data_IF_329882370538
#
_entry.id   IF_329882370538
#
_cell.length_a   1.000
_cell.length_b   1.000
_cell.length_c   1.000
_cell.angle_alpha   90.00
_cell.angle_beta   90.00
_cell.angle_gamma   90.00
#
_symmetry.space_group_name_H-M   'P 1'
#
loop_
_entity.id
_entity.type
_entity.pdbx_description
1 polymer ?
#
# COMPACT_ATOMS: atom_id res chain seq x y z
N UNK A 1 6.97 -1.17 -24.14
CA UNK A 1 7.12 0.20 -23.74
C UNK A 1 8.93 -0.16 -22.97
N UNK A 2 9.82 -0.78 -23.25
CA UNK A 2 10.97 -0.85 -23.32
C UNK A 2 12.04 -0.48 -23.16
N UNK A 3 13.13 -0.33 -23.80
CA UNK A 3 14.35 0.42 -24.52
C UNK A 3 13.97 2.09 -25.42
N UNK A 4 12.57 1.79 -26.09
CA UNK A 4 12.23 3.44 -26.48
C UNK A 4 11.84 4.44 -25.14
N UNK A 5 11.15 3.61 -24.22
CA UNK A 5 11.10 5.00 -22.62
C UNK A 5 12.64 5.55 -22.35
N UNK A 6 13.21 4.44 -22.31
CA UNK A 6 14.91 5.15 -22.08
C UNK A 6 15.75 5.94 -23.18
N UNK A 7 15.25 5.48 -24.16
CA UNK A 7 16.04 6.30 -25.33
C UNK A 7 15.57 7.64 -25.81
N UNK A 8 14.06 7.73 -25.91
CA UNK A 8 13.14 8.82 -26.27
C UNK A 8 12.89 9.34 -25.19
N UNK A 9 11.76 9.01 -24.77
CA UNK A 9 11.18 9.22 -23.76
C UNK A 9 11.09 10.16 -23.07
N UNK A 10 12.12 9.37 -21.86
CA UNK A 10 12.72 9.64 -20.86
C UNK A 10 13.63 11.23 -21.02
N UNK A 11 14.75 11.11 -21.72
CA UNK A 11 15.58 11.84 -22.34
C UNK A 11 14.98 13.34 -22.49
N UNK A 12 13.50 12.58 -23.51
CA UNK A 12 12.47 14.56 -23.77
C UNK A 12 11.66 14.96 -22.86
N UNK A 13 11.28 14.31 -21.85
CA UNK A 13 10.93 14.57 -20.81
C UNK A 13 11.46 15.93 -19.58
N UNK A 14 13.14 14.85 -19.24
CA UNK A 14 14.21 15.99 -18.58
C UNK A 14 14.93 16.79 -19.89
N UNK A 15 14.45 17.15 -21.03
CA UNK A 15 14.34 18.73 -22.00
C UNK A 15 13.51 19.04 -21.66
N UNK A 16 12.11 18.85 -21.58
CA UNK A 16 11.15 19.82 -21.21
C UNK A 16 11.27 20.39 -20.05
N UNK A 17 10.90 19.49 -18.90
CA UNK A 17 11.36 19.99 -17.59
C UNK A 17 13.04 21.40 -17.60
N UNK A 18 14.04 20.96 -18.08
CA UNK A 18 14.86 22.31 -18.77
C UNK A 18 14.45 23.15 -19.63
N UNK A 19 13.46 23.17 -19.76
CA UNK A 19 12.87 24.49 -20.91
C UNK A 19 12.97 24.46 -22.27
N UNK A 20 12.78 23.30 -22.78
CA UNK A 20 13.21 23.01 -24.24
C UNK A 20 12.20 23.67 -24.73
N UNK A 21 12.39 24.63 -26.10
CA UNK A 21 11.52 25.47 -26.69
C UNK A 21 11.32 24.49 -28.45
N UNK A 22 10.66 23.28 -27.77
CA UNK A 22 10.27 22.76 -28.83
C UNK A 22 8.83 22.41 -29.07
N UNK A 23 8.03 22.43 -30.52
CA UNK A 23 6.65 22.27 -30.86
C UNK A 23 6.00 23.11 -29.64
N UNK A 24 4.73 22.07 -28.97
CA UNK A 24 3.67 23.05 -27.96
C UNK A 24 4.87 23.83 -26.64
N UNK A 25 5.65 23.15 -26.30
CA UNK A 25 6.64 24.38 -24.93
C UNK A 25 6.92 25.64 -25.52
N UNK A 26 6.98 25.55 -27.43
CA UNK A 26 7.25 27.02 -28.21
C UNK A 26 6.03 27.82 -27.68
N UNK A 27 5.10 27.01 -28.19
CA UNK A 27 3.58 27.76 -28.37
C UNK A 27 2.93 28.29 -27.10
N UNK A 28 3.44 28.02 -25.95
CA UNK A 28 3.00 28.02 -24.75
C UNK A 28 4.16 29.24 -23.78
N UNK A 29 4.91 29.00 -24.36
CA UNK A 29 6.21 29.84 -23.58
C UNK A 29 6.71 29.72 -22.92
N UNK A 30 7.17 28.14 -22.63
CA UNK A 30 7.27 26.67 -21.52
C UNK A 30 9.07 27.36 -20.76
N UNK A 31 9.00 27.96 -19.82
CA UNK A 31 10.30 28.22 -19.27
C UNK A 31 10.75 27.47 -18.62
N UNK A 32 10.53 25.75 -18.60
CA UNK A 32 10.92 24.86 -17.65
C UNK A 32 10.25 24.66 -15.97
N UNK A 33 10.86 24.21 -15.35
CA UNK A 33 10.12 23.98 -14.15
C UNK A 33 9.38 22.70 -14.11
N UNK A 34 9.11 21.57 -12.86
CA UNK A 34 8.67 20.35 -12.24
C UNK A 34 9.44 19.47 -12.08
N UNK A 35 8.75 18.96 -11.98
CA UNK A 35 9.35 17.29 -11.83
C UNK A 35 8.43 16.47 -12.24
N UNK A 36 8.84 15.09 -12.78
CA UNK A 36 8.22 13.71 -13.10
C UNK A 36 8.49 12.83 -11.90
N UNK A 37 7.46 11.98 -11.52
CA UNK A 37 8.05 10.36 -11.30
C UNK A 37 7.47 9.08 -12.27
N UNK A 38 8.59 8.40 -12.54
CA UNK A 38 8.05 7.21 -13.38
C UNK A 38 7.74 6.16 -12.48
N UNK A 39 7.20 5.05 -12.75
CA UNK A 39 7.39 3.55 -12.02
C UNK A 39 7.60 2.77 -12.93
N UNK A 40 8.12 1.39 -13.14
CA UNK A 40 8.75 0.62 -13.46
C UNK A 40 7.68 -0.78 -12.88
N UNK A 41 7.58 -1.64 -14.15
CA UNK A 41 7.04 -2.53 -13.46
C UNK A 41 7.81 -3.91 -13.77
N UNK A 42 7.95 -4.23 -12.37
CA UNK A 42 9.26 -5.50 -12.31
C UNK A 42 8.15 -6.98 -12.05
N UNK A 43 8.93 -8.15 -12.69
CA UNK A 43 8.21 -9.14 -12.57
C UNK A 43 8.49 -9.98 -11.12
N UNK A 44 7.25 -10.81 -10.31
CA UNK A 44 7.10 -10.40 -8.91
C UNK A 44 7.95 -11.47 -8.62
N UNK A 45 8.50 -12.47 -9.08
CA UNK A 45 9.37 -13.23 -9.21
C UNK A 45 11.29 -12.71 -9.04
N UNK A 46 10.89 -11.39 -9.58
CA UNK A 46 12.53 -10.68 -9.40
C UNK A 46 11.98 -9.68 -8.43
N UNK A 47 11.35 -8.97 -7.92
CA UNK A 47 10.87 -8.92 -6.81
C UNK A 47 10.61 -9.31 -5.07
N UNK A 48 10.36 -10.95 -5.38
CA UNK A 48 10.76 -11.22 -4.31
C UNK A 48 12.15 -11.81 -4.30
N UNK A 49 12.74 -12.15 -5.12
CA UNK A 49 14.73 -12.61 -5.05
C UNK A 49 15.38 -11.48 -4.16
N UNK A 50 14.78 -9.88 -4.62
CA UNK A 50 15.38 -8.85 -4.24
C UNK A 50 14.81 -8.27 -2.60
N UNK A 51 13.82 -8.79 -2.39
CA UNK A 51 12.95 -8.76 -0.72
C UNK A 51 14.10 -9.03 0.27
N UNK A 52 14.23 -8.41 1.32
CA UNK A 52 14.48 -8.14 2.42
C UNK A 52 14.02 -8.33 3.69
N UNK A 53 13.19 -8.82 4.51
CA UNK A 53 12.61 -9.24 5.45
C UNK A 53 13.25 -8.67 6.84
N UNK A 54 14.45 -8.74 7.16
CA UNK A 54 15.32 -8.78 8.14
C UNK A 54 16.25 -7.44 8.46
N UNK A 55 16.66 -6.76 7.30
CA UNK A 55 17.21 -5.80 6.96
C UNK A 55 16.99 -4.66 7.35
N UNK A 56 17.79 -4.33 8.57
CA UNK A 56 17.50 -2.58 9.41
C UNK A 56 18.00 -1.56 8.45
N UNK A 57 17.33 -0.39 8.49
CA UNK A 57 18.01 0.91 7.10
C UNK A 57 19.64 1.12 7.26
N UNK A 58 19.84 0.90 8.36
CA UNK A 58 21.42 0.60 8.32
C UNK A 58 22.49 -0.29 7.69
N UNK A 59 22.21 -1.42 6.93
CA UNK A 59 22.41 -2.41 6.71
C UNK A 59 22.62 -1.98 4.77
N UNK A 60 21.49 -1.43 4.53
CA UNK A 60 21.28 -0.70 3.13
C UNK A 60 22.11 0.13 2.78
N UNK A 61 22.76 0.55 3.57
CA UNK A 61 23.81 1.64 3.55
C UNK A 61 24.81 0.79 2.58
N UNK A 62 25.27 -0.44 2.84
CA UNK A 62 26.77 -0.98 2.19
C UNK A 62 26.32 -1.80 0.93
N UNK A 63 25.51 -1.71 0.57
CA UNK A 63 25.10 -2.60 -0.58
C UNK A 63 23.83 -1.77 -1.75
N UNK A 64 24.78 -1.39 -3.03
CA UNK A 64 24.30 -0.45 -3.68
C UNK A 64 23.12 -1.34 -4.09
N UNK A 65 22.49 -2.46 -4.70
CA UNK A 65 21.52 -2.99 -4.84
C UNK A 65 20.26 -2.66 -4.34
N UNK A 66 19.36 -2.87 -5.06
CA UNK A 66 18.21 -1.89 -4.36
C UNK A 66 17.24 -3.27 -3.65
N UNK A 67 17.87 -3.31 -2.32
CA UNK A 67 16.94 -4.22 -1.78
C UNK A 67 15.97 -3.76 -0.89
N UNK A 68 14.94 -4.45 -1.03
CA UNK A 68 13.34 -3.90 -0.64
C UNK A 68 13.29 -4.28 0.56
N UNK A 69 13.02 -3.18 1.52
CA UNK A 69 13.04 -3.71 2.93
C UNK A 69 11.33 -3.61 3.19
N UNK A 70 11.21 -5.22 3.00
CA UNK A 70 9.97 -4.86 3.97
C UNK A 70 9.86 -5.28 5.24
N UNK A 71 9.24 -4.59 6.12
CA UNK A 71 8.47 -4.87 7.49
C UNK A 71 7.97 -6.09 7.86
N UNK A 72 8.83 -7.21 8.11
CA UNK A 72 8.70 -8.27 8.50
C UNK A 72 7.67 -8.13 10.03
N UNK A 73 6.39 -8.34 10.48
CA UNK A 73 5.90 -8.71 11.58
C UNK A 73 6.46 -9.52 12.16
N UNK A 74 7.70 -9.37 13.48
CA UNK A 74 8.18 -10.00 14.10
C UNK A 74 7.15 -10.76 14.99
N UNK A 75 7.44 -11.80 15.02
CA UNK A 75 6.43 -12.55 16.06
C UNK A 75 6.61 -12.33 17.61
N UNK A 76 6.73 -10.97 18.16
CA UNK A 76 7.14 -10.56 19.24
C UNK A 76 6.04 -10.36 19.90
N UNK A 77 5.73 -11.01 21.29
CA UNK A 77 4.67 -10.21 22.02
C UNK A 77 4.31 -9.13 22.06
N UNK A 78 3.33 -8.18 21.03
CA UNK A 78 3.14 -6.98 21.40
C UNK A 78 1.66 -7.22 22.23
N UNK A 79 1.92 -5.98 22.79
CA UNK A 79 0.81 -5.79 23.84
C UNK A 79 -0.45 -5.74 23.07
N UNK A 80 -1.50 -5.77 23.54
CA UNK A 80 -3.07 -6.13 23.27
C UNK A 80 -3.50 -5.07 22.72
N UNK A 81 -2.89 -4.86 21.33
CA UNK A 81 -3.40 -3.88 20.33
C UNK A 81 -5.26 -3.42 20.38
N UNK A 82 -5.41 -2.56 20.20
CA UNK A 82 -6.99 -2.29 20.45
C UNK A 82 -7.50 -1.63 18.96
N UNK A 83 -7.75 -1.81 17.91
CA UNK A 83 -8.17 -0.89 17.08
C UNK A 83 -9.27 -0.41 16.74
N UNK A 84 -9.03 1.24 16.50
CA UNK A 84 -9.77 2.17 16.60
C UNK A 84 -10.17 2.09 15.08
N UNK A 85 -11.05 1.73 14.96
CA UNK A 85 -12.02 1.91 13.21
C UNK A 85 -12.24 2.70 13.34
N UNK A 86 -12.79 3.96 13.87
CA UNK A 86 -13.15 5.59 13.77
C UNK A 86 -12.04 6.57 13.01
N UNK A 87 -10.92 5.71 12.84
CA UNK A 87 -9.70 6.55 12.21
C UNK A 87 -9.74 6.18 10.81
N UNK A 88 -10.32 5.14 10.32
CA UNK A 88 -10.39 4.69 8.69
C UNK A 88 -10.82 5.44 7.84
N UNK A 89 -12.18 5.73 7.90
CA UNK A 89 -13.15 6.00 6.84
C UNK A 89 -14.24 6.26 7.32
N UNK A 90 -15.17 7.50 6.69
CA UNK A 90 -16.56 7.47 7.05
C UNK A 90 -17.41 6.38 6.32
N UNK A 91 -18.52 5.71 7.27
CA UNK A 91 -19.46 4.50 6.98
C UNK A 91 -18.90 3.64 6.91
N UNK A 92 -18.11 2.62 7.85
CA UNK A 92 -17.47 1.75 7.10
C UNK A 92 -18.40 0.95 7.49
N UNK A 93 -18.94 -0.23 6.87
CA UNK A 93 -19.04 -1.91 6.94
C UNK A 93 -18.64 -2.83 7.24
N UNK A 94 -18.47 -2.36 8.99
CA UNK A 94 -17.43 -3.42 9.84
C UNK A 94 -18.48 -4.79 9.67
N UNK A 95 -20.06 -4.72 9.63
CA UNK A 95 -20.53 -6.38 9.30
C UNK A 95 -20.25 -6.54 8.75
N UNK A 96 -20.45 -6.30 7.44
CA UNK A 96 -20.25 -7.28 5.77
C UNK A 96 -18.88 -7.30 5.93
N UNK A 97 -17.29 -6.69 6.79
CA UNK A 97 -16.12 -6.76 6.43
C UNK A 97 -15.86 -8.49 7.31
N UNK A 98 -16.75 -8.08 8.35
CA UNK A 98 -16.24 -9.37 9.56
C UNK A 98 -17.06 -10.29 8.87
N UNK A 99 -18.19 -10.65 8.22
CA UNK A 99 -18.84 -11.73 7.53
C UNK A 99 -18.14 -12.46 6.40
N UNK A 100 -17.17 -11.62 5.61
CA UNK A 100 -16.28 -11.61 4.59
C UNK A 100 -15.20 -12.17 5.43
N UNK A 101 -14.75 -12.11 6.83
CA UNK A 101 -13.31 -12.91 7.30
C UNK A 101 -13.54 -13.83 7.67
N UNK A 102 -14.85 -14.23 8.48
CA UNK A 102 -15.55 -15.37 8.81
C UNK A 102 -16.18 -16.49 8.22
N UNK A 103 -16.70 -15.87 7.39
CA UNK A 103 -17.36 -16.84 5.82
C UNK A 103 -18.85 -16.82 6.59
N UNK A 104 -19.19 -16.18 7.69
CA UNK A 104 -20.41 -16.51 8.44
C UNK A 104 -21.61 -15.42 7.92
N UNK A 105 -22.51 -16.07 7.92
CA UNK A 105 -23.65 -14.93 7.56
C UNK A 105 -24.10 -14.64 8.45
N UNK A 106 -24.36 -13.31 8.50
CA UNK A 106 -25.34 -12.32 9.74
C UNK A 106 -26.29 -12.71 10.09
N UNK A 107 -26.85 -12.96 11.30
CA UNK A 107 -28.20 -13.12 11.86
C UNK A 107 -28.82 -11.99 12.07
N UNK A 108 -28.32 -10.98 12.64
CA UNK A 108 -28.75 -9.88 13.00
C UNK A 108 -27.47 -8.83 13.45
N UNK A 109 -28.24 -7.43 13.12
CA UNK A 109 -27.16 -6.52 13.49
C UNK A 109 -27.87 -5.52 14.79
N UNK A 110 -27.41 -5.30 15.45
CA UNK A 110 -27.71 -4.12 16.34
C UNK A 110 -26.30 -3.38 16.40
N UNK A 111 -26.69 -1.92 17.07
CA UNK A 111 -25.89 -0.93 17.32
C UNK A 111 -24.81 -1.52 18.17
N UNK A 112 -23.54 -1.71 18.04
CA UNK A 112 -22.37 -1.46 18.68
C UNK A 112 -21.60 -3.46 19.10
N UNK A 113 -23.06 -4.22 17.82
CA UNK A 113 -22.78 -5.64 17.88
C UNK A 113 -23.16 -6.44 16.71
N UNK A 114 -22.35 -7.74 16.65
CA UNK A 114 -23.00 -8.38 15.01
C UNK A 114 -22.91 -9.79 15.64
N UNK A 115 -24.25 -10.84 15.68
CA UNK A 115 -24.71 -11.95 15.83
C UNK A 115 -24.30 -12.52 14.12
N UNK A 116 -23.89 -13.45 14.40
CA UNK A 116 -23.55 -14.88 13.36
C UNK A 116 -24.11 -15.61 13.22
N UNK A 117 -24.76 -16.69 12.36
CA UNK A 117 -25.59 -17.91 12.45
C UNK A 117 -25.15 -18.79 13.07
N UNK A 118 -23.66 -19.14 13.80
CA UNK A 118 -23.45 -19.46 14.60
C UNK A 118 -23.41 -19.49 16.13
N UNK A 119 -24.27 -18.42 15.98
CA UNK A 119 -24.38 -18.16 17.38
C UNK A 119 -23.51 -17.12 18.10
N UNK A 120 -22.05 -16.93 17.23
CA UNK A 120 -21.63 -16.24 17.65
C UNK A 120 -21.68 -14.32 18.15
N UNK A 121 -21.35 -13.98 18.90
CA UNK A 121 -21.23 -12.21 19.06
C UNK A 121 -20.00 -11.73 19.04
N UNK A 122 -19.94 -10.99 18.05
CA UNK A 122 -18.61 -9.66 17.83
C UNK A 122 -18.99 -8.11 18.65
N UNK A 123 -18.17 -7.65 19.30
CA UNK A 123 -18.29 -6.42 19.60
C UNK A 123 -17.98 -5.24 18.96
N UNK A 124 -18.58 -4.16 18.31
CA UNK A 124 -17.93 -3.69 17.23
C UNK A 124 -17.11 -2.47 17.57
N UNK A 125 -17.33 -2.33 19.28
CA UNK A 125 -16.54 -1.51 20.06
C UNK A 125 -15.25 -2.18 20.54
N UNK A 126 -14.79 -3.40 20.27
CA UNK A 126 -13.70 -3.94 21.11
C UNK A 126 -13.05 -5.08 19.91
N UNK A 127 -13.05 -4.74 18.64
CA UNK A 127 -12.97 -5.67 17.57
C UNK A 127 -10.90 -6.45 17.91
N UNK A 128 -10.88 -7.48 18.29
CA UNK A 128 -9.45 -8.28 18.89
C UNK A 128 -9.01 -8.08 17.61
N UNK A 129 -7.45 -7.68 17.48
CA UNK A 129 -6.45 -6.99 16.57
C UNK A 129 -6.28 -8.16 15.76
N UNK A 130 -6.21 -9.38 15.98
CA UNK A 130 -6.25 -10.68 15.62
C UNK A 130 -6.93 -10.92 13.98
N UNK A 131 -8.13 -10.90 14.56
CA UNK A 131 -8.73 -10.51 13.40
C UNK A 131 -9.00 -9.31 12.56
N UNK A 132 -8.63 -8.80 12.30
CA UNK A 132 -8.47 -7.48 11.71
C UNK A 132 -7.03 -7.50 10.90
N UNK A 133 -5.84 -8.16 11.22
CA UNK A 133 -4.86 -8.69 10.71
C UNK A 133 -4.85 -8.72 9.29
N UNK A 134 -5.48 -9.80 8.54
CA UNK A 134 -5.98 -10.41 7.47
C UNK A 134 -6.57 -8.93 6.42
N UNK A 135 -6.89 -7.78 7.18
CA UNK A 135 -7.44 -6.34 6.32
C UNK A 135 -6.19 -5.53 5.89
N UNK A 136 -4.98 -5.48 7.31
CA UNK A 136 -4.25 -4.88 7.05
C UNK A 136 -3.18 -5.15 6.25
N UNK A 137 -2.90 -6.25 5.94
CA UNK A 137 -2.09 -7.34 5.32
C UNK A 137 -1.98 -6.95 3.78
N UNK A 138 -1.85 -6.46 2.71
CA UNK A 138 -1.28 -6.62 1.53
C UNK A 138 0.10 -7.52 0.89
#
# INVERSE_FOLDING_TARGET
MGEHFYTYVLPRMKRVLAGEQTGISKEVNWQGGGFFKYSELEQYEDTLSKAEYEKTAASCARDPSPGYIFLADQNQEQPPLQADLSLLYEDVDIPGSLSCLTGQWIRRITPGKVEFEDGQLVKTDNIPWELLKPFIRW
#
